data_IF_635170059542
#
_entry.id   IF_635170059542
#
_cell.length_a   1.000
_cell.length_b   1.000
_cell.length_c   1.000
_cell.angle_alpha   90.00
_cell.angle_beta   90.00
_cell.angle_gamma   90.00
#
_symmetry.space_group_name_H-M   'P 1'
#
loop_
_entity.id
_entity.type
_entity.pdbx_description
1 polymer ?
#
# COMPACT_ATOMS: atom_id res chain seq x y z
N UNK A 1 -10.88 -11.68 39.74
CA UNK A 1 -10.55 -12.41 38.97
C UNK A 1 -9.24 -12.77 38.37
N UNK A 2 -8.95 -13.85 38.19
CA UNK A 2 -7.56 -14.03 37.60
C UNK A 2 -7.27 -14.13 36.00
N UNK A 3 -6.64 -12.48 36.00
CA UNK A 3 -5.65 -12.68 34.70
C UNK A 3 -5.70 -13.96 34.19
N UNK A 4 -6.45 -14.43 33.03
CA UNK A 4 -5.70 -15.57 31.91
C UNK A 4 -4.49 -14.86 31.21
N UNK A 5 -3.23 -15.48 31.78
CA UNK A 5 -2.22 -15.27 31.01
C UNK A 5 -2.10 -16.00 30.04
N UNK A 6 -2.37 -15.24 28.50
CA UNK A 6 -2.36 -15.66 26.94
C UNK A 6 -0.69 -15.99 27.18
N UNK A 7 -0.22 -17.37 27.26
CA UNK A 7 0.53 -17.72 26.53
C UNK A 7 1.09 -17.38 25.52
N UNK A 8 2.21 -16.73 25.42
CA UNK A 8 2.92 -15.99 23.96
C UNK A 8 2.93 -17.11 23.16
N UNK A 9 1.75 -16.90 22.08
CA UNK A 9 1.69 -17.30 20.70
C UNK A 9 2.72 -16.67 19.90
N UNK A 10 4.17 -17.82 19.94
CA UNK A 10 5.27 -17.87 19.41
C UNK A 10 4.41 -17.97 17.55
N UNK A 11 5.27 -16.56 16.74
CA UNK A 11 5.10 -16.51 15.14
C UNK A 11 5.57 -17.51 14.68
N UNK A 12 4.53 -18.61 14.14
CA UNK A 12 5.28 -20.22 13.63
C UNK A 12 5.64 -19.74 12.63
N UNK A 13 6.41 -18.46 11.89
CA UNK A 13 6.79 -18.58 10.16
C UNK A 13 7.70 -19.76 9.91
N UNK A 14 7.46 -20.49 8.77
CA UNK A 14 7.81 -21.79 8.51
C UNK A 14 8.97 -21.35 7.86
N UNK A 15 10.26 -21.56 8.08
CA UNK A 15 11.93 -21.31 7.39
C UNK A 15 11.27 -21.51 5.31
N UNK A 16 10.60 -22.69 5.16
CA UNK A 16 10.06 -23.18 4.02
C UNK A 16 9.32 -22.28 3.30
N UNK A 17 8.45 -21.36 4.05
CA UNK A 17 7.80 -20.56 3.23
C UNK A 17 7.83 -19.61 2.59
N UNK A 18 9.65 -18.91 3.59
CA UNK A 18 10.11 -17.88 3.11
C UNK A 18 11.13 -18.03 2.06
N UNK A 19 11.39 -19.49 2.02
CA UNK A 19 12.75 -19.68 0.74
C UNK A 19 11.46 -19.80 -0.56
N UNK A 20 10.53 -20.22 -0.57
CA UNK A 20 9.53 -20.38 -1.72
C UNK A 20 9.10 -19.21 -2.15
N UNK A 21 9.05 -18.12 -1.09
CA UNK A 21 8.62 -16.57 -1.49
C UNK A 21 9.68 -16.32 -2.09
N UNK A 22 11.12 -16.17 -1.56
CA UNK A 22 12.28 -15.65 -2.31
C UNK A 22 12.48 -16.40 -3.90
N UNK A 23 12.19 -17.69 -3.68
CA UNK A 23 12.39 -18.42 -5.32
C UNK A 23 11.44 -18.05 -5.72
N UNK A 24 10.33 -17.70 -5.32
CA UNK A 24 9.34 -16.73 -6.49
C UNK A 24 9.17 -15.53 -6.70
N UNK A 25 10.29 -14.73 -5.91
CA UNK A 25 10.09 -13.35 -5.73
C UNK A 25 11.42 -13.45 -7.39
N UNK A 26 12.62 -14.27 -7.15
CA UNK A 26 13.90 -14.52 -7.72
C UNK A 26 13.04 -15.23 -9.01
N UNK A 27 12.58 -15.58 -9.17
CA UNK A 27 11.63 -16.08 -10.77
C UNK A 27 10.95 -15.07 -11.27
N UNK A 28 9.81 -14.01 -10.78
CA UNK A 28 9.78 -12.90 -11.37
C UNK A 28 10.20 -11.96 -11.76
N UNK A 29 11.56 -11.22 -10.82
CA UNK A 29 12.57 -10.51 -11.22
C UNK A 29 13.28 -11.28 -12.12
N UNK A 30 13.74 -12.42 -12.06
CA UNK A 30 14.43 -12.84 -13.58
C UNK A 30 13.47 -13.14 -14.65
N UNK A 31 12.16 -13.52 -14.81
CA UNK A 31 11.37 -13.09 -16.09
C UNK A 31 11.54 -11.46 -16.43
N UNK A 32 11.10 -10.36 -15.14
CA UNK A 32 11.43 -9.00 -15.85
C UNK A 32 12.77 -8.45 -16.45
N UNK A 33 14.00 -8.77 -15.45
CA UNK A 33 15.00 -8.45 -16.30
C UNK A 33 15.34 -9.52 -17.76
N UNK A 34 14.74 -10.29 -17.65
CA UNK A 34 14.96 -11.03 -19.29
C UNK A 34 14.54 -10.73 -20.71
N UNK A 35 13.19 -10.22 -19.90
CA UNK A 35 12.35 -9.73 -20.79
C UNK A 35 13.31 -8.25 -21.33
N UNK A 36 13.47 -7.14 -20.51
CA UNK A 36 14.31 -5.80 -20.60
C UNK A 36 15.61 -6.36 -21.30
N UNK A 37 16.76 -7.38 -21.01
CA UNK A 37 17.19 -7.45 -21.43
C UNK A 37 17.17 -7.83 -23.24
N UNK A 38 16.25 -8.84 -23.50
CA UNK A 38 16.34 -8.93 -25.27
C UNK A 38 15.80 -7.84 -26.09
N UNK A 39 14.78 -6.34 -24.75
CA UNK A 39 14.52 -5.71 -25.59
C UNK A 39 15.38 -4.61 -25.88
N UNK A 40 16.26 -4.60 -25.03
CA UNK A 40 17.71 -3.93 -24.88
C UNK A 40 18.67 -4.20 -26.29
N UNK A 41 19.03 -5.45 -26.14
CA UNK A 41 19.75 -6.05 -27.48
C UNK A 41 18.93 -5.89 -28.75
N UNK A 42 17.54 -6.17 -29.19
CA UNK A 42 17.28 -5.64 -30.09
C UNK A 42 16.99 -4.25 -30.62
N UNK A 43 16.97 -3.31 -29.84
CA UNK A 43 17.05 -1.89 -29.78
C UNK A 43 18.47 -1.16 -30.15
N UNK A 44 19.88 -2.35 -29.25
CA UNK A 44 20.65 -2.21 -29.83
C UNK A 44 21.08 -2.67 -31.43
N UNK A 45 20.37 -3.25 -32.17
CA UNK A 45 20.77 -3.69 -33.61
C UNK A 45 20.31 -1.90 -34.14
N UNK A 46 19.64 -1.14 -33.50
CA UNK A 46 18.72 -0.21 -34.37
C UNK A 46 19.09 1.44 -34.06
N UNK A 47 19.71 1.22 -32.93
CA UNK A 47 20.91 2.70 -32.35
C UNK A 47 22.33 2.15 -32.04
N UNK A 48 22.70 2.71 -32.29
CA UNK A 48 24.51 3.09 -31.89
C UNK A 48 24.64 3.54 -30.44
N UNK A 49 23.82 4.49 -30.24
CA UNK A 49 24.07 5.61 -28.65
C UNK A 49 23.66 4.50 -27.80
N UNK A 50 24.12 4.32 -26.67
CA UNK A 50 23.47 3.89 -25.51
C UNK A 50 22.39 4.92 -24.39
N UNK A 51 22.16 5.90 -25.07
CA UNK A 51 21.66 7.07 -24.28
C UNK A 51 20.13 6.99 -25.03
N UNK A 52 20.01 6.65 -26.93
CA UNK A 52 18.84 6.51 -27.33
C UNK A 52 17.81 5.27 -26.60
N UNK A 53 18.85 4.11 -26.01
CA UNK A 53 17.61 3.04 -25.44
C UNK A 53 17.11 3.55 -24.05
N UNK A 54 17.95 4.62 -23.53
CA UNK A 54 17.72 4.92 -21.74
C UNK A 54 15.77 5.00 -22.26
N UNK A 55 15.67 5.63 -22.99
CA UNK A 55 14.02 5.87 -22.58
C UNK A 55 12.85 4.79 -23.50
N UNK A 56 13.41 3.63 -24.12
CA UNK A 56 12.79 2.54 -24.91
C UNK A 56 12.22 1.87 -23.31
N UNK A 57 13.84 1.75 -22.57
CA UNK A 57 13.72 0.60 -21.89
C UNK A 57 12.66 1.13 -20.85
N UNK A 58 12.99 2.99 -20.37
CA UNK A 58 11.79 3.11 -19.25
C UNK A 58 10.32 3.12 -19.46
N UNK A 59 10.26 3.13 -20.85
CA UNK A 59 8.63 2.90 -21.46
C UNK A 59 8.64 1.54 -21.73
N UNK A 60 9.20 0.52 -21.98
CA UNK A 60 8.54 -1.15 -21.78
C UNK A 60 8.40 -1.51 -20.55
N UNK A 61 9.59 -1.09 -19.47
CA UNK A 61 9.58 -0.95 -18.23
C UNK A 61 8.12 -1.29 -17.15
N UNK A 62 8.05 0.29 -18.19
CA UNK A 62 6.18 0.91 -17.39
C UNK A 62 5.35 0.02 -18.07
N UNK A 63 5.41 0.00 -19.27
CA UNK A 63 4.42 -1.12 -19.96
C UNK A 63 4.68 -2.48 -19.53
N UNK A 64 5.57 -2.81 -19.08
CA UNK A 64 5.81 -4.45 -18.63
C UNK A 64 5.00 -4.49 -16.81
N UNK A 65 4.97 -3.54 -16.35
CA UNK A 65 4.55 -3.19 -14.90
C UNK A 65 3.13 -3.10 -15.23
N UNK A 66 2.59 -2.66 -16.45
CA UNK A 66 1.03 -1.77 -16.12
C UNK A 66 0.09 -3.10 -17.03
N UNK A 67 0.81 -3.91 -17.77
CA UNK A 67 0.18 -5.16 -17.90
C UNK A 67 0.06 -6.45 -16.87
N UNK A 68 1.47 -6.52 -16.16
CA UNK A 68 1.11 -7.34 -14.40
C UNK A 68 0.15 -6.61 -13.96
N UNK A 69 -0.04 -5.51 -13.56
CA UNK A 69 -0.99 -4.75 -13.11
C UNK A 69 -2.40 -5.00 -13.73
N UNK A 70 -2.56 -5.03 -14.52
CA UNK A 70 -3.80 -5.25 -15.76
C UNK A 70 -4.12 -6.83 -15.22
N UNK A 71 -3.41 -7.65 -15.52
CA UNK A 71 -3.86 -9.14 -15.69
C UNK A 71 -3.91 -9.72 -14.21
N UNK A 72 -2.94 -9.10 -13.27
CA UNK A 72 -2.80 -9.79 -12.07
C UNK A 72 -4.33 -9.46 -11.40
N UNK A 73 -5.38 -11.08 -11.08
CA UNK A 73 -6.28 -11.05 -10.49
C UNK A 73 -6.16 -10.27 -8.88
N UNK A 74 -7.21 -9.33 -8.51
CA UNK A 74 -7.36 -8.52 -7.43
C UNK A 74 -7.27 -9.22 -6.18
N UNK A 75 -7.18 -9.17 -5.17
CA UNK A 75 -7.50 -9.53 -3.69
C UNK A 75 -9.14 -8.81 -3.71
N UNK A 76 -9.90 -9.96 -2.82
CA UNK A 76 -11.32 -9.35 -2.27
C UNK A 76 -11.00 -9.14 -0.73
N UNK A 77 -11.52 -8.07 -0.15
CA UNK A 77 -12.09 -7.94 1.63
C UNK A 77 -12.22 -9.54 1.58
N UNK A 78 -11.89 -10.11 2.82
CA UNK A 78 -12.00 -11.00 3.56
C UNK A 78 -11.12 -11.36 4.89
N UNK A 79 -11.76 -12.43 5.16
CA UNK A 79 -10.56 -13.17 6.13
C UNK A 79 -10.44 -14.72 5.54
N UNK A 80 -9.19 -14.87 5.41
CA UNK A 80 -8.26 -15.92 4.43
C UNK A 80 -7.11 -16.81 5.30
N UNK A 81 -7.45 -18.01 5.38
CA UNK A 81 -7.04 -18.80 6.65
C UNK A 81 -5.37 -18.45 5.57
N UNK A 82 -3.81 -18.70 6.20
CA UNK A 82 -3.03 -18.75 5.55
C UNK A 82 -2.65 -20.10 4.87
N UNK A 83 -2.23 -20.40 3.51
CA UNK A 83 -2.53 -20.52 2.55
C UNK A 83 -3.38 -21.31 1.69
N UNK A 84 -4.33 -20.33 1.92
CA UNK A 84 -5.65 -20.71 0.61
C UNK A 84 -5.01 -19.90 -0.35
N UNK A 85 -6.08 -20.30 -1.14
CA UNK A 85 -6.02 -19.81 -2.80
C UNK A 85 -5.87 -18.24 -2.49
N UNK A 86 -6.93 -17.34 -2.00
CA UNK A 86 -7.18 -16.29 -1.29
C UNK A 86 -5.60 -15.44 -0.70
N UNK A 87 -4.94 -16.05 0.36
CA UNK A 87 -3.83 -15.74 0.96
C UNK A 87 -2.60 -15.71 0.32
N UNK A 88 -2.76 -16.95 -0.84
CA UNK A 88 -1.55 -16.53 -2.19
C UNK A 88 -1.54 -15.70 -3.24
N UNK A 89 -2.98 -15.38 -3.54
CA UNK A 89 -3.47 -14.34 -4.23
C UNK A 89 -2.40 -12.92 -4.52
N UNK A 90 -3.01 -12.88 -2.55
CA UNK A 90 -2.68 -11.86 -2.00
C UNK A 90 -1.14 -11.74 -1.82
N UNK A 91 -0.53 -12.59 -1.58
CA UNK A 91 1.04 -12.99 -1.44
C UNK A 91 1.71 -12.93 -3.09
N UNK A 92 0.98 -12.91 -3.45
CA UNK A 92 1.14 -12.61 -5.37
C UNK A 92 1.89 -11.40 -5.57
N UNK A 93 0.37 -10.70 -5.13
CA UNK A 93 0.40 -9.06 -5.28
C UNK A 93 1.56 -8.40 -4.18
N UNK A 94 1.45 -9.19 -3.28
CA UNK A 94 2.64 -8.52 -2.35
C UNK A 94 3.92 -8.55 -3.25
N UNK A 95 4.45 -9.91 -3.34
CA UNK A 95 5.62 -9.74 -4.43
C UNK A 95 5.89 -8.92 -5.33
N UNK A 96 4.78 -8.67 -6.33
CA UNK A 96 4.63 -7.84 -7.18
C UNK A 96 4.86 -6.77 -6.85
N UNK A 97 4.11 -5.67 -5.66
CA UNK A 97 4.19 -4.41 -4.83
C UNK A 97 6.35 -4.46 -4.36
N UNK A 98 6.67 -5.67 -3.93
CA UNK A 98 8.29 -5.21 -3.99
C UNK A 98 8.82 -4.81 -5.24
N UNK A 99 8.53 -5.84 -6.12
CA UNK A 99 9.18 -5.57 -7.60
C UNK A 99 9.19 -3.61 -8.04
N UNK A 100 7.54 -3.31 -7.77
CA UNK A 100 7.62 -1.69 -7.78
C UNK A 100 8.25 -0.95 -7.18
N UNK A 101 7.91 -1.17 -5.94
CA UNK A 101 8.87 -0.78 -4.46
C UNK A 101 10.04 -0.75 -4.48
N UNK A 102 10.94 -1.02 -5.43
CA UNK A 102 12.24 -0.62 -6.13
C UNK A 102 12.48 0.40 -6.19
N UNK A 103 13.42 1.56 -5.71
CA UNK A 103 13.54 2.66 -5.22
C UNK A 103 13.65 3.40 -7.10
N UNK A 104 14.46 2.45 -7.93
CA UNK A 104 14.37 3.24 -9.55
C UNK A 104 13.16 2.90 -9.94
N UNK A 105 12.38 1.76 -9.87
CA UNK A 105 10.96 1.64 -10.35
C UNK A 105 9.91 2.82 -10.15
N UNK A 106 10.06 2.68 -8.34
CA UNK A 106 9.06 3.59 -7.46
C UNK A 106 9.57 5.10 -8.24
N UNK A 107 10.78 5.78 -8.35
CA UNK A 107 10.69 7.00 -8.92
C UNK A 107 10.52 7.21 -9.91
N UNK A 108 10.58 6.01 -10.86
CA UNK A 108 9.65 6.27 -12.31
C UNK A 108 8.00 6.59 -12.22
N UNK A 109 7.48 5.14 -10.97
CA UNK A 109 6.17 5.25 -11.35
C UNK A 109 5.94 6.57 -10.66
N UNK A 110 6.20 7.38 -9.16
CA UNK A 110 5.83 7.95 -8.23
C UNK A 110 6.20 9.32 -9.20
N UNK A 111 7.47 9.55 -9.71
CA UNK A 111 7.91 11.14 -9.83
C UNK A 111 6.61 11.77 -10.41
N UNK A 112 5.26 11.72 -11.34
CA UNK A 112 4.84 12.08 -11.42
C UNK A 112 3.14 11.99 -10.94
N UNK A 113 2.29 13.07 -10.66
CA UNK A 113 0.92 12.25 -10.44
C UNK A 113 -0.18 11.39 -11.52
N UNK A 114 0.43 11.55 -12.96
CA UNK A 114 -0.29 10.77 -13.50
C UNK A 114 -0.30 9.80 -13.97
N UNK A 115 0.95 9.76 -14.04
CA UNK A 115 2.02 7.89 -13.67
C UNK A 115 1.54 6.79 -12.94
N UNK A 116 1.71 7.38 -11.46
CA UNK A 116 0.95 7.21 -10.61
C UNK A 116 -0.51 6.33 -10.63
N UNK A 117 -1.25 7.76 -10.80
CA UNK A 117 -2.30 7.35 -10.55
C UNK A 117 -3.01 6.32 -11.37
N UNK A 118 -2.16 6.39 -12.96
CA UNK A 118 -3.19 5.42 -13.45
C UNK A 118 -2.36 3.90 -13.06
N UNK A 119 -1.57 3.84 -12.68
CA UNK A 119 -0.59 3.00 -12.17
C UNK A 119 -1.14 2.22 -10.55
N UNK A 120 -1.76 2.85 -10.02
CA UNK A 120 -2.34 2.47 -9.09
C UNK A 120 -3.43 1.83 -9.42
N UNK A 121 -4.27 2.93 -9.79
CA UNK A 121 -5.87 2.77 -10.27
C UNK A 121 -5.74 0.85 -11.80
N UNK A 122 -4.51 0.59 -11.81
CA UNK A 122 -4.58 -0.46 -12.65
C UNK A 122 -4.41 -1.39 -11.85
N UNK A 123 -3.50 -1.52 -10.91
CA UNK A 123 -3.50 -2.65 -9.73
C UNK A 123 -4.98 -2.05 -8.56
N UNK A 124 -6.35 -1.83 -8.49
CA UNK A 124 -7.10 -1.37 -8.39
C UNK A 124 -7.35 -0.38 -7.19
N UNK A 125 -6.71 0.46 -7.72
CA UNK A 125 -7.15 1.57 -6.15
C UNK A 125 -7.76 2.37 -7.22
N UNK A 126 -9.04 3.18 -5.82
CA UNK A 126 -10.07 3.98 -6.85
C UNK A 126 -9.43 5.06 -5.67
N UNK A 127 -8.69 5.70 -6.52
CA UNK A 127 -7.86 7.30 -6.31
C UNK A 127 -8.13 8.43 -7.42
N UNK A 128 -8.77 9.34 -6.89
CA UNK A 128 -8.51 10.69 -7.64
C UNK A 128 -7.66 10.86 -8.42
N UNK A 129 -7.15 12.10 -9.72
CA UNK A 129 -6.12 11.94 -10.38
C UNK A 129 -5.80 13.76 -9.71
N UNK A 130 -6.65 14.64 -8.43
CA UNK A 130 -6.09 15.38 -8.27
C UNK A 130 -5.38 15.33 -6.42
N UNK A 131 -5.08 13.78 -6.43
CA UNK A 131 -4.38 14.06 -5.62
C UNK A 131 -2.96 14.27 -5.67
N UNK A 132 -2.48 14.47 -3.82
CA UNK A 132 -1.09 14.77 -3.88
C UNK A 132 -0.49 13.77 -2.96
N UNK A 133 1.08 13.13 -3.63
CA UNK A 133 1.57 12.37 -2.43
C UNK A 133 3.15 12.80 -2.71
N UNK A 134 3.47 12.02 -1.97
CA UNK A 134 5.25 12.18 -1.63
C UNK A 134 5.37 11.21 -2.50
N UNK A 135 7.05 10.87 -3.15
CA UNK A 135 7.33 9.85 -3.78
C UNK A 135 7.93 8.60 -3.08
N UNK A 136 7.70 9.16 -1.49
CA UNK A 136 7.96 7.97 -0.58
C UNK A 136 6.70 7.93 0.41
N UNK A 137 5.31 7.63 -0.13
CA UNK A 137 4.15 7.05 0.42
C UNK A 137 4.22 5.94 -0.11
N UNK A 138 4.08 5.05 0.84
CA UNK A 138 4.12 3.62 1.05
C UNK A 138 3.04 2.59 1.14
N UNK A 139 2.38 2.77 -0.17
CA UNK A 139 0.88 1.39 -0.47
C UNK A 139 1.02 0.52 -0.60
N UNK A 140 0.73 -0.48 0.51
CA UNK A 140 0.69 -2.18 0.11
C UNK A 140 -0.13 -2.89 -0.88
N UNK A 141 -1.39 -2.56 -0.82
CA UNK A 141 -2.26 -2.86 -1.18
C UNK A 141 -3.61 -2.13 -2.19
N UNK A 142 -3.13 -1.57 -2.97
CA UNK A 142 -3.84 -0.84 -3.84
C UNK A 142 -5.30 -0.93 -4.12
N UNK A 143 -5.37 -2.46 -4.38
CA UNK A 143 -7.06 -2.87 -4.47
C UNK A 143 -7.74 -2.86 -3.13
N UNK A 144 -7.27 -2.39 -1.85
CA UNK A 144 -8.27 -2.26 -1.29
C UNK A 144 -8.41 -0.80 -0.53
N UNK A 145 -7.80 0.46 -1.86
CA UNK A 145 -7.47 1.48 -1.19
C UNK A 145 -8.71 2.92 -1.95
N UNK A 146 -9.57 3.41 -1.44
CA UNK A 146 -10.89 4.14 -1.79
C UNK A 146 -10.10 5.65 -1.07
N UNK A 147 -10.03 6.33 -2.32
CA UNK A 147 -9.43 8.07 -1.84
C UNK A 147 -10.20 9.12 -2.78
N UNK A 148 -10.44 9.71 -2.22
CA UNK A 148 -11.35 10.73 -2.61
C UNK A 148 -10.61 11.97 -3.33
N UNK A 149 -11.54 13.03 -3.84
CA UNK A 149 -10.43 14.18 -4.42
C UNK A 149 -9.65 14.92 -3.31
N UNK A 150 -8.59 15.15 -4.07
CA UNK A 150 -7.73 16.54 -3.41
C UNK A 150 -6.88 15.82 -1.91
N UNK A 151 -7.09 14.34 -1.85
CA UNK A 151 -6.17 14.00 -0.81
C UNK A 151 -4.73 13.86 -0.98
N UNK A 152 -3.90 14.55 0.47
CA UNK A 152 -2.52 14.66 0.29
C UNK A 152 -2.08 13.99 1.13
N UNK A 153 -1.20 12.99 0.66
CA UNK A 153 0.12 11.89 1.34
C UNK A 153 1.43 12.37 1.85
N UNK A 154 1.56 12.49 3.00
CA UNK A 154 2.64 13.19 3.37
C UNK A 154 3.76 11.84 3.38
N UNK A 155 5.11 12.63 3.65
CA UNK A 155 6.39 11.53 3.32
C UNK A 155 6.47 10.39 4.38
N UNK A 156 6.26 8.89 3.73
CA UNK A 156 5.77 8.13 4.59
C UNK A 156 5.12 7.21 5.22
N UNK A 157 4.23 8.40 4.69
CA UNK A 157 2.79 7.40 5.20
C UNK A 157 2.68 6.41 4.69
N UNK A 158 2.05 5.59 5.71
CA UNK A 158 2.01 3.80 5.26
C UNK A 158 0.49 3.54 5.36
N UNK A 159 -0.12 2.92 4.17
CA UNK A 159 -1.53 2.71 4.03
C UNK A 159 -1.26 1.27 3.88
N UNK A 160 -2.05 0.24 4.79
CA UNK A 160 -1.79 -1.40 4.97
C UNK A 160 -3.19 -1.83 4.78
N UNK A 161 -3.69 -1.97 3.52
CA UNK A 161 -4.93 -2.92 3.55
C UNK A 161 -4.80 -4.42 4.26
N UNK A 162 -4.00 -4.98 4.43
CA UNK A 162 -3.84 -5.82 5.18
C UNK A 162 -3.46 -6.04 6.02
N UNK A 163 -3.35 -7.25 7.45
CA UNK A 163 -2.64 -7.54 8.68
C UNK A 163 -2.72 -8.88 8.68
N UNK A 164 -1.69 -9.52 9.18
CA UNK A 164 -1.90 -11.23 9.90
C UNK A 164 -1.77 -11.12 11.23
N UNK A 165 -3.25 -11.74 11.21
CA UNK A 165 -3.37 -12.14 13.21
C UNK A 165 -3.96 -13.48 13.02
N UNK A 166 -3.50 -14.61 14.12
CA UNK A 166 -3.64 -15.88 14.57
C UNK A 166 -3.86 -16.75 13.12
N UNK A 167 -2.75 -16.71 12.27
CA UNK A 167 -3.12 -17.80 11.26
C UNK A 167 -4.09 -17.52 9.92
N UNK A 168 -4.26 -15.78 10.01
CA UNK A 168 -5.17 -15.80 9.06
C UNK A 168 -4.48 -14.11 8.34
N UNK A 169 -5.05 -13.97 7.40
CA UNK A 169 -4.86 -12.75 6.56
C UNK A 169 -5.99 -12.19 6.55
N UNK A 170 -5.99 -10.62 7.04
CA UNK A 170 -7.13 -10.15 7.06
C UNK A 170 -6.81 -9.22 6.21
N UNK A 171 -8.06 -8.77 5.00
CA UNK A 171 -8.05 -8.01 4.24
C UNK A 171 -9.01 -6.93 4.34
N UNK A 172 -9.38 -5.74 4.85
CA UNK A 172 -10.28 -4.70 4.51
C UNK A 172 -9.65 -3.26 3.52
N UNK A 173 -10.85 -3.21 2.85
CA UNK A 173 -11.00 -1.27 2.63
C UNK A 173 -10.34 -0.50 3.27
N UNK A 174 -9.51 0.26 2.56
CA UNK A 174 -9.58 1.56 3.86
C UNK A 174 -9.98 2.85 2.47
N UNK A 175 -11.12 3.75 3.05
CA UNK A 175 -11.70 4.75 2.87
C UNK A 175 -10.75 6.01 3.17
N UNK A 176 -10.40 7.26 2.89
CA UNK A 176 -9.77 9.14 2.58
C UNK A 176 -11.14 9.21 1.62
N UNK A 177 -11.95 10.25 2.49
CA UNK A 177 -12.47 10.93 1.88
C UNK A 177 -12.06 12.17 1.29
N UNK A 178 -12.49 12.97 0.67
CA UNK A 178 -12.16 14.58 -0.57
C UNK A 178 -11.45 15.41 0.61
N UNK A 179 -10.54 16.24 0.31
CA UNK A 179 -9.44 17.40 0.86
C UNK A 179 -9.02 16.44 2.02
N UNK A 180 -8.89 15.36 2.60
CA UNK A 180 -8.13 14.63 3.40
C UNK A 180 -6.65 15.00 3.45
N UNK A 181 -6.06 15.46 5.07
CA UNK A 181 -4.44 15.28 5.08
C UNK A 181 -3.95 14.15 5.63
N UNK A 182 -2.94 13.32 5.38
CA UNK A 182 -2.58 12.25 6.08
C UNK A 182 -1.09 12.96 5.73
N UNK A 183 -0.67 13.19 7.11
CA UNK A 183 0.51 13.60 7.47
C UNK A 183 1.46 12.35 7.12
N UNK A 184 2.86 13.01 7.86
CA UNK A 184 4.06 12.14 7.25
C UNK A 184 4.34 10.92 8.24
N UNK A 185 5.22 9.83 8.01
CA UNK A 185 4.70 8.86 8.63
C UNK A 185 3.76 7.94 9.32
N UNK A 186 2.62 8.70 9.03
CA UNK A 186 0.88 8.25 9.74
C UNK A 186 1.01 7.05 9.24
N UNK A 187 0.61 5.60 10.09
CA UNK A 187 0.25 4.73 9.64
C UNK A 187 -1.45 4.77 9.44
N UNK A 188 -2.09 3.85 8.80
CA UNK A 188 -3.23 3.69 8.29
C UNK A 188 -3.76 2.43 7.99
N UNK A 189 -4.28 1.35 9.03
CA UNK A 189 -4.70 0.11 9.06
C UNK A 189 -5.72 -0.04 8.24
N UNK A 190 -5.58 -1.89 8.13
CA UNK A 190 -7.28 -1.96 7.05
C UNK A 190 -8.65 -1.56 8.14
N UNK A 191 -9.52 -1.77 6.78
CA UNK A 191 -10.73 -1.12 7.50
C UNK A 191 -10.99 0.27 7.94
N UNK A 192 -10.36 0.88 7.77
CA UNK A 192 -10.05 2.96 8.44
C UNK A 192 -11.28 3.03 7.76
N UNK A 193 -11.87 4.05 8.46
CA UNK A 193 -13.11 4.98 7.08
C UNK A 193 -12.67 6.09 7.73
N UNK A 194 -11.61 7.12 7.15
CA UNK A 194 -11.21 8.66 7.61
C UNK A 194 -12.48 9.56 6.48
N UNK A 195 -13.19 9.93 7.32
CA UNK A 195 -14.12 11.48 6.93
C UNK A 195 -12.93 11.90 5.61
N UNK A 196 -14.32 13.25 5.50
CA UNK A 196 -13.88 14.36 4.45
C UNK A 196 -12.88 15.50 5.18
N UNK A 197 -11.69 16.58 4.64
CA UNK A 197 -11.37 17.31 5.59
C UNK A 197 -10.83 17.13 6.55
N UNK A 198 -10.26 15.77 6.75
CA UNK A 198 -9.51 15.35 8.26
C UNK A 198 -8.01 15.19 7.95
N UNK A 199 -7.65 16.44 9.26
CA UNK A 199 -6.45 16.55 9.17
C UNK A 199 -5.96 15.44 10.31
N UNK A 200 -5.08 14.41 9.81
CA UNK A 200 -3.78 13.35 10.63
C UNK A 200 -2.49 14.08 10.37
N UNK A 201 -1.87 14.88 11.47
CA UNK A 201 -0.87 15.24 11.79
C UNK A 201 0.46 14.22 12.03
N UNK A 202 1.55 14.28 11.60
CA UNK A 202 2.79 13.23 11.71
C UNK A 202 2.41 12.22 12.90
N UNK A 203 3.15 11.11 12.47
CA UNK A 203 3.61 9.87 13.00
C UNK A 203 2.38 9.68 13.97
N UNK A 204 1.21 9.80 13.49
CA UNK A 204 0.10 9.02 13.97
C UNK A 204 -0.45 7.98 13.72
N UNK A 205 -1.15 7.18 14.20
CA UNK A 205 -1.75 5.91 13.81
C UNK A 205 -3.22 5.70 14.31
N UNK A 206 -3.78 4.70 12.41
CA UNK A 206 -5.38 4.83 12.84
C UNK A 206 -5.45 3.41 13.13
N UNK A 207 -5.92 2.68 13.88
CA UNK A 207 -5.92 1.54 13.91
C UNK A 207 -7.23 0.43 12.83
N UNK A 208 -7.11 -0.79 12.65
CA UNK A 208 -8.34 -1.04 11.63
C UNK A 208 -9.18 -0.93 12.45
N UNK A 209 -10.16 -0.48 11.18
CA UNK A 209 -11.39 -0.54 11.67
C UNK A 209 -11.68 0.89 12.28
N UNK A 210 -10.87 1.64 12.54
CA UNK A 210 -11.03 3.56 13.38
C UNK A 210 -12.09 3.99 12.28
N UNK A 211 -12.98 4.33 12.00
CA UNK A 211 -14.00 5.29 12.09
C UNK A 211 -13.71 7.17 12.25
N UNK A 212 -12.83 7.64 11.40
CA UNK A 212 -12.91 8.88 11.65
C UNK A 212 -13.82 10.14 10.80
N UNK A 213 -14.74 10.29 11.75
CA UNK A 213 -16.08 11.86 11.05
C UNK A 213 -15.32 12.96 10.20
N UNK A 214 -16.02 13.87 9.18
CA UNK A 214 -15.62 14.72 8.93
C UNK A 214 -15.04 15.56 9.40
N UNK A 215 -14.18 16.47 8.76
CA UNK A 215 -13.53 17.63 9.46
C UNK A 215 -12.70 18.08 10.66
N UNK A 216 -12.42 16.13 11.38
CA UNK A 216 -11.68 16.06 12.72
C UNK A 216 -10.18 16.61 12.57
N UNK A 217 -9.66 16.98 13.23
CA UNK A 217 -8.18 17.27 13.53
C UNK A 217 -7.14 16.19 14.89
N UNK A 218 -6.98 14.79 13.89
CA UNK A 218 -5.97 14.14 14.28
C UNK A 218 -4.25 15.05 14.64
N UNK A 219 -4.54 15.66 16.04
CA UNK A 219 -2.60 15.90 16.47
C UNK A 219 -1.55 14.75 16.62
N UNK A 220 -0.55 15.31 16.32
CA UNK A 220 0.91 14.49 15.94
C UNK A 220 0.59 13.65 17.44
N UNK A 221 1.61 12.12 16.38
CA UNK A 221 1.65 11.20 17.68
C UNK A 221 0.38 10.82 18.28
N UNK A 222 -0.79 10.51 17.55
CA UNK A 222 -1.69 10.29 18.50
C UNK A 222 -2.23 8.84 17.78
N UNK A 223 -3.02 8.12 18.44
CA UNK A 223 -3.48 6.94 18.38
C UNK A 223 -4.91 6.28 18.69
N UNK A 224 -5.67 6.15 16.86
CA UNK A 224 -6.77 6.16 16.68
C UNK A 224 -7.32 4.93 16.87
N UNK A 225 -8.28 3.94 17.93
CA UNK A 225 -8.73 2.82 17.76
C UNK A 225 -9.88 2.85 16.96
N UNK A 226 -10.37 1.21 16.96
CA UNK A 226 -11.45 0.46 16.35
C UNK A 226 -12.57 1.57 17.28
N UNK A 227 -12.05 1.27 18.57
CA UNK A 227 -13.39 2.26 19.95
C UNK A 227 -13.46 3.66 19.84
N UNK A 228 -12.74 4.28 19.16
CA UNK A 228 -12.67 5.83 19.63
C UNK A 228 -14.37 6.30 18.95
N UNK A 229 -14.89 7.24 19.49
CA UNK A 229 -16.07 7.67 19.38
C UNK A 229 -15.92 9.24 18.96
N UNK A 230 -15.12 9.65 17.75
CA UNK A 230 -14.70 10.91 17.68
C UNK A 230 -16.44 11.34 16.88
N UNK A 231 -16.66 12.73 17.06
CA UNK A 231 -17.77 13.47 16.72
C UNK A 231 -16.89 14.16 15.13
N UNK A 232 -18.09 14.76 14.82
CA UNK A 232 -17.18 15.55 13.62
C UNK A 232 -16.84 16.79 13.99
N UNK A 233 -15.71 17.07 13.49
CA UNK A 233 -14.72 18.21 13.83
C UNK A 233 -14.20 18.32 15.03
N UNK A 234 -13.76 17.62 15.51
CA UNK A 234 -13.84 16.93 16.82
C UNK A 234 -11.68 16.98 16.84
N UNK A 235 -11.08 17.44 17.85
CA UNK A 235 -9.91 17.25 17.69
C UNK A 235 -9.05 16.64 18.86
N UNK A 236 -8.35 16.06 18.33
CA UNK A 236 -7.65 15.04 18.98
C UNK A 236 -6.63 15.67 19.62
N UNK A 237 -5.92 15.77 20.92
CA UNK A 237 -4.48 16.15 21.19
C UNK A 237 -3.73 15.79 20.89
N UNK A 238 -2.60 16.09 20.69
CA UNK A 238 -1.23 15.77 20.63
C UNK A 238 -0.99 14.17 21.67
N UNK A 239 -0.76 13.46 20.60
CA UNK A 239 0.19 11.90 21.85
C UNK A 239 -0.99 11.37 23.08
N UNK A 240 -2.05 11.41 22.26
CA UNK A 240 -3.23 10.88 22.61
C UNK A 240 -3.15 9.37 22.39
N UNK A 241 -3.53 8.32 23.24
CA UNK A 241 -4.33 7.30 22.60
C UNK A 241 -5.83 7.35 23.23
N UNK A 242 -6.48 7.45 21.71
CA UNK A 242 -7.96 7.47 21.53
C UNK A 242 -8.68 6.00 22.21
N UNK A 243 -9.10 5.40 22.90
CA UNK A 243 -10.13 4.54 22.87
C UNK A 243 -11.12 5.11 24.27
N UNK A 244 -12.79 4.01 23.46
CA UNK A 244 -13.41 4.70 24.35
C UNK A 244 -13.35 3.84 25.77
N UNK A 245 -13.14 4.93 26.85
CA UNK A 245 -13.54 4.27 27.93
C UNK A 245 -14.58 3.98 28.68
#
# INVERSE_FOLDING_TARGET
MTDQSQNPVKPKISGKQNLMGDILFLLLLLLTYTIGYFVFIGLRTLCDSTYMILPFILISSFVSLMTVALVLPRPKPGKYKLGSKGAILWYVTLLFGRIWGNPAIRFLLFSNTFTRTIFLKACGAKISFNHNCSPYVEIHDPAMLNVGDGVIFGMHAKILGHYIAHGHLILADITIGDGTLIGGNVGVAPGARIGKNVMIEVSSYIFPKAILPDNCHISRHSVITKHANLKEGERVPPYTNYDEI
#
